data_IF_553995267666
#
_entry.id   IF_553995267666
#
_cell.length_a   1.000
_cell.length_b   1.000
_cell.length_c   1.000
_cell.angle_alpha   90.00
_cell.angle_beta   90.00
_cell.angle_gamma   90.00
#
_symmetry.space_group_name_H-M   'P 1'
#
loop_
_entity.id
_entity.type
_entity.pdbx_description
1 polymer ?
#
# COMPACT_ATOMS: atom_id res chain seq x y z
N UNK A 1 -31.98 15.70 12.88
CA UNK A 1 -31.80 14.58 13.04
C UNK A 1 -30.82 14.27 13.81
N UNK A 2 -31.03 13.58 15.14
CA UNK A 2 -30.70 14.04 16.33
C UNK A 2 -29.44 13.47 16.55
N UNK A 3 -28.93 14.00 17.50
CA UNK A 3 -27.18 13.53 17.46
C UNK A 3 -26.95 12.45 18.15
N UNK A 4 -26.99 11.45 17.52
CA UNK A 4 -26.37 10.09 17.88
C UNK A 4 -24.99 9.71 19.12
N UNK A 5 -24.82 11.45 19.52
CA UNK A 5 -23.79 11.44 20.73
C UNK A 5 -24.21 12.17 21.94
N UNK A 6 -25.30 11.25 22.46
CA UNK A 6 -25.69 11.45 23.65
C UNK A 6 -24.98 10.90 24.56
N UNK A 7 -24.28 11.79 25.86
CA UNK A 7 -23.14 11.48 26.48
C UNK A 7 -23.21 10.38 27.66
N UNK A 8 -22.68 9.08 28.29
CA UNK A 8 -22.60 8.54 29.04
C UNK A 8 -21.38 7.54 29.58
N UNK A 9 -20.05 8.09 28.94
CA UNK A 9 -18.73 7.35 29.76
C UNK A 9 -18.20 8.11 29.47
N UNK A 10 -16.93 8.60 30.61
CA UNK A 10 -16.06 9.51 30.09
C UNK A 10 -14.73 8.56 29.60
N UNK A 11 -15.09 7.80 28.89
CA UNK A 11 -14.07 7.08 28.01
C UNK A 11 -13.57 8.08 27.39
N UNK A 12 -11.89 8.24 27.38
CA UNK A 12 -11.47 9.04 26.13
C UNK A 12 -11.53 7.89 24.77
N UNK A 13 -12.26 8.61 23.78
CA UNK A 13 -12.31 7.89 22.87
C UNK A 13 -11.38 7.47 22.23
N UNK A 14 -11.04 5.75 22.16
CA UNK A 14 -9.42 5.58 21.61
C UNK A 14 -10.01 4.63 20.23
N UNK A 15 -9.25 5.08 19.35
CA UNK A 15 -9.49 4.64 17.49
C UNK A 15 -8.18 3.67 17.48
N UNK A 16 -8.01 2.61 17.48
CA UNK A 16 -6.77 1.81 17.15
C UNK A 16 -6.80 1.64 15.18
N UNK A 17 -5.95 1.83 14.58
CA UNK A 17 -5.44 1.80 13.12
C UNK A 17 -4.79 1.33 12.99
N UNK A 18 -5.15 -0.26 12.70
CA UNK A 18 -4.18 -0.98 11.92
C UNK A 18 -3.47 -1.04 10.45
N UNK A 19 -2.19 -0.96 10.50
CA UNK A 19 -1.20 -0.62 9.18
C UNK A 19 0.07 -1.93 9.11
N UNK A 20 0.70 -1.86 7.94
CA UNK A 20 1.80 -2.42 7.54
C UNK A 20 2.97 -1.94 8.19
N UNK A 21 3.48 -2.20 8.20
CA UNK A 21 5.04 -1.72 8.88
C UNK A 21 5.72 -1.65 8.12
N UNK A 22 5.57 -1.32 6.68
CA UNK A 22 6.38 -0.54 5.44
C UNK A 22 6.66 1.22 5.96
N UNK A 23 7.44 1.46 5.61
CA UNK A 23 7.62 3.53 5.48
C UNK A 23 6.43 3.91 5.28
N UNK A 24 6.06 3.37 3.88
CA UNK A 24 4.92 4.08 2.86
C UNK A 24 3.65 4.07 3.54
N UNK A 25 3.36 2.76 3.86
CA UNK A 25 1.62 2.11 5.07
C UNK A 25 1.92 2.86 6.55
N UNK A 26 2.99 3.32 6.80
CA UNK A 26 3.06 4.05 8.70
C UNK A 26 2.75 5.63 8.13
N UNK A 27 3.50 5.92 6.86
CA UNK A 27 3.15 7.56 6.54
C UNK A 27 1.98 7.82 6.33
N UNK A 28 0.88 6.78 5.67
CA UNK A 28 -0.02 6.60 5.30
C UNK A 28 -1.46 6.62 6.44
N UNK A 29 -1.01 5.70 7.23
CA UNK A 29 -1.58 5.15 8.50
C UNK A 29 -1.81 6.72 9.33
N UNK A 30 -0.52 7.04 9.79
CA UNK A 30 -0.02 8.69 10.07
C UNK A 30 -0.89 9.89 9.84
N UNK A 31 -0.89 9.99 8.23
CA UNK A 31 -1.67 10.85 7.62
C UNK A 31 -3.28 10.69 7.71
N UNK A 32 -3.57 9.54 7.99
CA UNK A 32 -4.86 9.26 8.33
C UNK A 32 -5.39 9.89 9.82
N UNK A 33 -4.42 9.10 10.52
CA UNK A 33 -4.73 9.69 11.88
C UNK A 33 -4.74 11.11 12.13
N UNK A 34 -3.90 12.30 11.13
CA UNK A 34 -3.56 13.61 11.89
C UNK A 34 -4.49 14.65 10.91
N UNK A 35 -5.48 13.45 9.92
CA UNK A 35 -7.14 14.15 9.64
C UNK A 35 -7.84 14.15 10.69
N UNK A 36 -7.96 12.24 11.58
CA UNK A 36 -8.80 12.47 12.97
C UNK A 36 -8.91 13.58 13.59
N UNK A 37 -7.01 13.51 14.21
CA UNK A 37 -6.94 14.31 15.53
C UNK A 37 -6.94 15.76 14.88
N UNK A 38 -7.33 16.26 13.96
CA UNK A 38 -7.35 17.63 12.86
C UNK A 38 -8.92 18.19 13.74
N UNK A 39 -10.03 17.13 13.05
CA UNK A 39 -11.49 17.46 13.42
C UNK A 39 -12.02 17.07 14.34
N UNK A 40 -11.54 15.59 15.10
CA UNK A 40 -11.42 15.17 16.77
C UNK A 40 -10.64 14.93 17.23
N UNK A 41 -10.13 16.78 18.04
CA UNK A 41 -8.84 16.88 18.93
C UNK A 41 -8.87 16.08 20.09
N UNK A 42 -10.29 15.60 20.67
CA UNK A 42 -10.72 15.14 21.89
C UNK A 42 -10.51 13.08 21.46
N UNK A 43 -10.16 12.50 20.23
CA UNK A 43 -10.13 11.46 20.38
C UNK A 43 -8.43 10.95 20.28
N UNK A 44 -8.20 9.71 20.92
CA UNK A 44 -6.93 9.43 20.55
C UNK A 44 -6.90 8.15 20.19
N UNK A 45 -5.99 8.62 18.99
CA UNK A 45 -5.59 7.36 18.10
C UNK A 45 -4.46 6.55 18.00
N UNK A 46 -4.17 5.03 17.97
CA UNK A 46 -3.03 4.60 18.30
C UNK A 46 -2.77 3.80 16.78
N UNK A 47 -1.50 3.44 16.42
CA UNK A 47 -1.54 2.58 15.33
C UNK A 47 -1.27 0.91 15.58
N UNK A 48 -1.86 0.48 15.11
CA UNK A 48 -1.54 -1.34 15.64
C UNK A 48 -0.71 -0.98 14.12
N UNK A 49 0.88 -1.96 14.66
CA UNK A 49 1.76 -2.16 13.23
C UNK A 49 1.60 -4.37 12.89
N UNK A 50 0.60 -4.42 11.67
CA UNK A 50 0.59 -5.81 12.29
C UNK A 50 1.88 -6.02 10.79
N UNK A 51 2.18 -7.39 11.42
CA UNK A 51 3.06 -7.86 10.34
C UNK A 51 2.51 -8.65 9.47
N UNK A 52 2.80 -8.41 7.46
CA UNK A 52 2.08 -9.41 7.10
C UNK A 52 2.75 -10.78 6.48
N UNK A 53 2.28 -11.72 5.75
CA UNK A 53 2.90 -12.89 5.77
C UNK A 53 3.50 -12.24 4.14
N UNK A 54 3.00 -11.22 3.81
CA UNK A 54 3.86 -10.45 2.29
C UNK A 54 5.35 -9.65 2.90
N UNK A 55 5.34 -9.98 4.16
CA UNK A 55 6.54 -9.15 4.43
C UNK A 55 7.62 -10.04 4.78
N UNK A 56 6.89 -11.48 4.84
CA UNK A 56 8.24 -12.28 5.34
C UNK A 56 8.78 -13.01 4.00
N UNK A 57 8.05 -12.89 2.82
CA UNK A 57 8.20 -13.84 1.34
C UNK A 57 8.50 -13.36 0.25
N UNK A 58 10.17 -12.54 0.76
CA UNK A 58 10.80 -11.92 -0.53
C UNK A 58 11.07 -13.10 -1.85
N UNK A 59 11.19 -14.10 -1.87
CA UNK A 59 11.75 -15.06 -2.61
C UNK A 59 10.70 -15.93 -3.92
N UNK A 60 9.96 -15.43 -3.73
CA UNK A 60 8.99 -16.24 -5.05
C UNK A 60 8.04 -15.41 -5.22
N UNK A 61 7.47 -15.82 -6.63
CA UNK A 61 7.06 -14.55 -7.55
C UNK A 61 5.36 -14.45 -7.07
N UNK A 62 4.84 -13.14 -7.91
CA UNK A 62 3.57 -13.13 -6.99
C UNK A 62 2.64 -14.14 -8.11
N UNK A 63 2.87 -14.61 -9.09
CA UNK A 63 2.22 -15.75 -9.87
C UNK A 63 2.52 -16.79 -9.33
N UNK A 64 3.12 -17.39 -8.70
CA UNK A 64 3.77 -18.58 -7.75
C UNK A 64 2.62 -18.62 -6.49
N UNK A 65 2.75 -17.50 -5.85
CA UNK A 65 2.49 -17.42 -4.70
C UNK A 65 0.54 -18.08 -4.64
N UNK A 66 0.16 -18.08 -5.25
CA UNK A 66 -1.27 -18.41 -5.76
C UNK A 66 -2.26 -17.46 -4.06
N UNK A 67 -2.47 -16.21 -4.51
CA UNK A 67 -2.95 -15.96 -2.92
C UNK A 67 -2.92 -14.52 -3.25
N UNK A 68 -4.52 -14.21 -3.86
CA UNK A 68 -5.41 -12.69 -3.74
C UNK A 68 -5.38 -12.81 -2.02
N UNK A 69 -5.11 -11.17 -1.13
CA UNK A 69 -4.83 -10.91 -0.16
C UNK A 69 -3.54 -11.42 0.47
N UNK A 70 -2.54 -11.57 0.32
CA UNK A 70 -1.27 -11.15 0.88
C UNK A 70 -1.07 -10.71 2.07
N UNK A 71 -1.32 -9.33 1.45
CA UNK A 71 -0.91 -7.97 2.32
C UNK A 71 -2.54 -8.03 3.21
N UNK A 72 -3.38 -8.13 3.19
CA UNK A 72 -4.68 -7.81 3.56
C UNK A 72 -5.22 -8.29 5.02
N UNK A 73 -5.50 -9.82 4.44
CA UNK A 73 -5.75 -10.59 5.63
C UNK A 73 -4.93 -10.32 7.13
N UNK A 74 -4.20 -10.33 7.37
CA UNK A 74 -3.72 -9.67 9.06
C UNK A 74 -3.93 -8.44 9.03
N UNK A 75 -4.19 -7.53 8.42
CA UNK A 75 -5.57 -6.54 8.79
C UNK A 75 -6.84 -6.71 8.91
N UNK A 76 -7.15 -7.09 8.03
CA UNK A 76 -8.38 -7.60 7.92
C UNK A 76 -9.03 -8.53 9.45
N UNK A 77 -8.31 -9.57 9.75
CA UNK A 77 -7.67 -10.30 11.37
C UNK A 77 -7.98 -9.51 12.73
N UNK A 78 -6.58 -8.48 12.37
CA UNK A 78 -7.12 -7.60 13.29
C UNK A 78 -8.49 -6.37 13.52
N UNK A 79 -8.87 -6.19 12.59
CA UNK A 79 -10.60 -5.70 12.41
C UNK A 79 -11.29 -6.56 12.98
N UNK A 80 -11.65 -8.16 12.57
CA UNK A 80 -12.17 -9.32 12.71
C UNK A 80 -12.09 -9.39 14.32
N UNK A 81 -11.05 -9.48 14.72
CA UNK A 81 -11.22 -9.82 16.23
C UNK A 81 -11.16 -8.69 17.25
N UNK A 82 -11.55 -7.72 16.74
CA UNK A 82 -11.31 -6.46 17.17
C UNK A 82 -10.09 -5.85 18.00
N UNK A 83 -9.14 -5.91 18.04
CA UNK A 83 -7.47 -5.95 17.89
C UNK A 83 -7.74 -4.11 17.38
N UNK A 84 -8.36 -3.84 16.42
CA UNK A 84 -8.35 -2.26 15.40
C UNK A 84 -9.85 -2.05 14.75
N UNK A 85 -9.63 -0.59 15.00
CA UNK A 85 -11.23 -0.38 14.61
C UNK A 85 -11.16 -0.13 13.33
N UNK A 86 -10.42 0.87 12.60
CA UNK A 86 -10.02 0.10 11.05
C UNK A 86 -8.54 -0.15 10.39
N UNK A 87 -8.44 -0.21 9.04
CA UNK A 87 -7.45 -0.34 8.36
C UNK A 87 -6.95 0.55 7.71
N UNK A 88 -5.92 1.06 7.63
CA UNK A 88 -5.43 2.00 6.60
C UNK A 88 -4.95 1.13 5.09
N UNK A 89 -4.62 1.50 3.75
CA UNK A 89 -4.40 0.53 2.64
C UNK A 89 -4.33 2.04 1.48
N UNK A 90 -3.10 1.12 0.53
CA UNK A 90 -3.35 1.74 -0.33
C UNK A 90 -4.62 1.28 -0.97
N UNK A 91 -5.25 1.48 -1.77
CA UNK A 91 -6.69 1.08 -2.68
C UNK A 91 -6.50 0.15 -3.55
N UNK A 92 -4.93 0.07 -4.34
CA UNK A 92 -4.76 -0.91 -5.31
C UNK A 92 -4.41 -2.14 -4.61
N UNK A 93 -4.08 -2.16 -3.52
CA UNK A 93 -3.75 -3.37 -2.93
C UNK A 93 -5.01 -4.45 -1.79
N UNK A 94 -6.34 -3.06 -2.39
CA UNK A 94 -7.43 -4.51 -1.54
C UNK A 94 -8.46 -4.79 -2.77
N UNK A 95 -8.65 -6.32 -1.94
CA UNK A 95 -9.35 -7.43 -2.91
C UNK A 95 -10.98 -6.80 -3.20
N UNK A 96 -10.91 -7.28 -4.18
CA UNK A 96 -12.89 -7.16 -5.02
C UNK A 96 -13.88 -7.89 -4.23
N UNK A 97 -13.32 -8.89 -2.95
CA UNK A 97 -13.86 -9.22 -2.21
C UNK A 97 -13.43 -9.15 -0.83
N UNK A 98 -14.65 -8.59 0.01
CA UNK A 98 -13.94 -8.03 0.98
C UNK A 98 -15.02 -9.41 2.31
N UNK A 99 -14.09 -9.98 3.30
CA UNK A 99 -14.73 -10.80 4.47
C UNK A 99 -15.99 -10.65 4.50
N UNK A 100 -16.65 -11.15 5.32
CA UNK A 100 -18.07 -10.77 5.78
C UNK A 100 -17.94 -9.99 7.17
N UNK A 101 -18.57 -9.07 7.06
CA UNK A 101 -18.01 -7.94 8.64
C UNK A 101 -17.19 -6.98 8.59
N UNK A 102 -16.46 -7.03 7.08
CA UNK A 102 -16.20 -5.90 7.00
C UNK A 102 -16.01 -5.35 5.59
N UNK A 103 -15.88 -3.92 5.40
CA UNK A 103 -16.53 -2.85 4.53
C UNK A 103 -15.22 -2.05 4.02
N UNK A 104 -15.44 -1.23 2.89
CA UNK A 104 -14.62 0.02 2.72
C UNK A 104 -15.67 1.28 3.05
N UNK A 105 -15.52 1.66 4.12
CA UNK A 105 -16.06 2.82 4.47
C UNK A 105 -16.03 4.28 4.27
N UNK A 106 -14.47 4.54 3.87
CA UNK A 106 -14.25 5.68 3.28
C UNK A 106 -13.05 5.29 2.22
N UNK A 107 -13.14 6.48 1.49
CA UNK A 107 -11.83 6.43 0.68
C UNK A 107 -11.37 8.09 0.89
N UNK A 108 -10.17 7.83 0.76
CA UNK A 108 -9.45 9.21 1.07
C UNK A 108 -9.60 10.23 -0.35
N UNK A 109 -9.34 11.19 -0.41
CA UNK A 109 -8.74 11.81 -1.87
C UNK A 109 -7.51 11.44 -2.60
N UNK A 110 -7.81 11.18 -3.81
CA UNK A 110 -6.79 10.65 -4.46
C UNK A 110 -5.38 11.43 -5.31
N UNK A 111 -4.76 11.26 -4.65
CA UNK A 111 -3.39 11.82 -5.02
C UNK A 111 -2.89 11.16 -6.73
N UNK A 112 -1.88 11.83 -6.72
CA UNK A 112 -1.71 11.73 -8.96
C UNK A 112 -1.68 10.11 -8.67
N UNK A 113 -2.70 9.81 -10.22
CA UNK A 113 -2.70 8.09 -10.12
C UNK A 113 -1.14 7.80 -11.07
N UNK A 114 -0.49 8.91 -11.87
CA UNK A 114 0.57 8.52 -12.82
C UNK A 114 1.65 7.43 -12.46
N UNK A 115 1.71 6.41 -13.22
CA UNK A 115 2.92 6.00 -13.30
C UNK A 115 4.09 7.00 -13.11
N UNK A 116 5.54 6.69 -12.35
CA UNK A 116 6.82 7.48 -12.74
C UNK A 116 7.96 6.69 -13.17
N UNK A 117 8.47 7.39 -14.27
CA UNK A 117 9.58 7.07 -14.42
C UNK A 117 11.05 7.21 -14.01
N UNK A 118 11.42 5.98 -13.38
CA UNK A 118 12.72 6.63 -12.49
C UNK A 118 13.82 5.82 -12.96
N UNK A 119 14.78 6.77 -13.64
CA UNK A 119 15.83 6.40 -14.84
C UNK A 119 16.87 7.84 -13.91
N UNK A 120 18.51 7.45 -13.40
CA UNK A 120 19.06 8.91 -13.25
C UNK A 120 19.95 9.25 -14.54
N UNK A 121 19.92 8.18 -15.56
CA UNK A 121 21.03 8.46 -16.31
C UNK A 121 19.72 8.77 -17.68
N UNK A 122 18.43 8.52 -17.97
CA UNK A 122 18.00 8.63 -19.13
C UNK A 122 16.66 9.10 -18.72
N UNK A 123 16.18 10.47 -19.13
CA UNK A 123 14.99 11.38 -18.56
C UNK A 123 13.77 11.30 -18.88
N UNK A 124 13.79 10.23 -20.20
CA UNK A 124 12.53 9.62 -20.54
C UNK A 124 12.35 7.95 -20.84
N UNK A 125 11.62 7.11 -21.43
CA UNK A 125 11.75 6.01 -21.71
C UNK A 125 11.92 6.31 -23.35
N UNK A 126 11.19 7.13 -23.92
CA UNK A 126 12.23 7.59 -25.72
C UNK A 126 12.99 7.22 -25.77
N UNK A 127 13.90 8.15 -24.88
CA UNK A 127 15.24 7.81 -25.09
C UNK A 127 16.14 6.92 -24.53
N UNK A 128 15.65 5.96 -23.95
CA UNK A 128 16.17 4.70 -23.13
C UNK A 128 17.04 4.01 -24.34
N UNK A 129 18.01 3.11 -24.14
CA UNK A 129 18.92 2.83 -24.55
C UNK A 129 18.18 1.16 -25.45
N UNK A 130 18.58 1.01 -26.70
CA UNK A 130 17.97 -0.48 -27.41
C UNK A 130 18.59 -1.38 -26.02
N UNK A 131 17.72 -2.61 -26.33
CA UNK A 131 17.92 -3.77 -25.38
C UNK A 131 18.15 -3.30 -24.26
N UNK A 132 17.91 -1.72 -23.20
CA UNK A 132 18.13 -1.71 -21.85
C UNK A 132 17.02 -2.47 -21.10
N UNK A 133 17.18 -2.73 -19.64
CA UNK A 133 16.36 -3.31 -18.82
C UNK A 133 15.59 -2.02 -18.07
N UNK A 134 14.60 -2.60 -18.08
CA UNK A 134 13.43 -1.72 -16.98
C UNK A 134 13.23 -3.03 -15.74
N UNK A 135 13.15 -2.73 -14.62
CA UNK A 135 12.32 -3.31 -13.30
C UNK A 135 10.84 -3.21 -12.74
N UNK A 136 10.15 -3.61 -13.20
CA UNK A 136 8.87 -4.00 -12.58
C UNK A 136 8.28 -5.47 -12.55
N UNK A 137 7.79 -5.81 -10.93
CA UNK A 137 6.99 -7.26 -11.46
C UNK A 137 5.21 -6.80 -11.74
N UNK A 138 4.81 -5.48 -11.91
CA UNK A 138 3.23 -5.30 -12.29
C UNK A 138 3.70 -6.20 -13.85
N UNK A 139 2.59 -6.82 -14.31
CA UNK A 139 1.90 -7.45 -15.42
C UNK A 139 1.21 -6.36 -16.24
N UNK A 140 0.27 -5.25 -15.66
CA UNK A 140 -0.14 -4.18 -15.92
C UNK A 140 1.23 -3.30 -16.49
N UNK A 141 2.51 -2.69 -15.79
CA UNK A 141 3.06 -2.15 -16.64
C UNK A 141 4.26 -2.23 -17.69
N UNK A 142 4.68 -3.93 -17.46
CA UNK A 142 5.43 -4.50 -18.28
C UNK A 142 4.66 -4.82 -19.59
N UNK A 143 3.73 -5.12 -19.79
CA UNK A 143 2.58 -5.38 -20.91
C UNK A 143 2.73 -3.18 -21.61
N UNK A 144 2.46 -2.49 -20.85
CA UNK A 144 2.00 -1.50 -22.03
C UNK A 144 3.47 -0.72 -22.38
N UNK A 145 4.54 -1.21 -21.49
CA UNK A 145 5.53 -0.84 -21.61
C UNK A 145 6.44 -2.03 -23.11
N UNK A 146 6.41 -2.99 -23.10
CA UNK A 146 6.89 -3.88 -24.49
C UNK A 146 5.76 -3.66 -25.55
N UNK A 147 4.68 -3.03 -25.21
CA UNK A 147 3.77 -2.49 -26.42
C UNK A 147 4.12 -1.25 -26.90
N UNK A 148 4.68 -0.38 -26.41
CA UNK A 148 5.46 1.15 -26.70
C UNK A 148 6.99 1.23 -27.05
N UNK A 149 7.84 0.18 -26.40
CA UNK A 149 9.19 -0.71 -26.27
C UNK A 149 9.73 -2.00 -26.54
N UNK A 150 9.13 -2.71 -27.67
CA UNK A 150 8.88 -4.12 -27.52
C UNK A 150 10.69 -4.37 -27.80
N UNK A 151 11.81 -3.61 -27.97
CA UNK A 151 12.57 -3.60 -27.26
C UNK A 151 13.41 -4.30 -26.16
N UNK A 152 12.46 -3.55 -25.42
CA UNK A 152 13.31 -3.19 -23.82
C UNK A 152 12.89 -4.57 -22.83
N UNK A 153 13.98 -5.13 -22.24
CA UNK A 153 13.88 -6.11 -21.45
C UNK A 153 13.03 -6.02 -19.84
N UNK A 154 11.86 -6.32 -19.33
CA UNK A 154 11.55 -6.33 -18.46
C UNK A 154 12.05 -7.40 -17.80
N UNK A 155 12.47 -6.62 -16.49
CA UNK A 155 12.98 -7.90 -15.06
C UNK A 155 12.12 -7.47 -13.96
N UNK A 156 11.89 -8.70 -13.47
CA UNK A 156 11.17 -8.54 -11.73
C UNK A 156 11.79 -7.85 -10.67
N UNK A 157 11.31 -6.60 -10.60
CA UNK A 157 11.54 -5.46 -9.51
C UNK A 157 10.57 -6.02 -7.85
N UNK A 158 11.23 -6.46 -7.14
CA UNK A 158 10.35 -6.74 -5.52
C UNK A 158 10.86 -5.90 -4.52
N UNK A 159 10.34 -5.46 -3.37
CA UNK A 159 10.52 -4.69 -2.45
C UNK A 159 9.66 -3.85 -2.23
N UNK A 160 9.54 -3.20 -1.09
CA UNK A 160 9.32 -1.87 -0.51
C UNK A 160 9.86 -0.73 -1.87
N UNK A 161 9.39 0.58 -1.05
CA UNK A 161 10.19 1.43 -2.60
C UNK A 161 11.41 2.09 -2.69
N UNK A 162 11.83 2.07 -0.73
CA UNK A 162 12.93 1.90 -0.48
C UNK A 162 14.07 0.96 -1.04
N UNK A 163 13.59 -0.31 -1.27
CA UNK A 163 14.49 -1.28 -1.64
C UNK A 163 14.59 -1.30 -3.10
N UNK A 164 13.49 -1.36 -3.80
CA UNK A 164 13.53 -1.18 -5.08
C UNK A 164 14.59 0.33 -5.92
N UNK A 165 14.53 1.36 -5.01
CA UNK A 165 15.69 2.77 -5.51
C UNK A 165 17.14 1.78 -5.13
N UNK A 166 17.41 1.79 -3.92
CA UNK A 166 18.70 0.58 -3.38
C UNK A 166 19.03 -0.44 -4.41
N UNK A 167 18.24 -1.10 -5.37
CA UNK A 167 18.43 -2.08 -6.46
C UNK A 167 18.85 -1.47 -7.32
N UNK A 168 18.01 -0.15 -7.73
CA UNK A 168 18.50 0.87 -8.75
C UNK A 168 19.54 1.23 -8.43
N UNK A 169 19.75 2.16 -7.17
CA UNK A 169 21.42 2.13 -7.30
C UNK A 169 22.67 1.75 -7.16
N UNK A 170 22.17 0.32 -7.18
CA UNK A 170 23.09 -0.71 -7.26
C UNK A 170 23.11 -1.13 -8.14
N UNK A 171 22.81 -0.74 -9.39
CA UNK A 171 22.89 -1.26 -10.71
C UNK A 171 22.21 -2.80 -10.95
N UNK A 172 21.43 -2.99 -10.21
CA UNK A 172 20.89 -4.69 -10.12
C UNK A 172 19.57 -4.73 -11.19
N UNK A 173 19.21 -3.46 -11.70
CA UNK A 173 18.13 -2.85 -12.42
C UNK A 173 18.74 -1.92 -13.09
#
# INVERSE_FOLDING_TARGET
MSNAFSTSDNKQTNLIIATRGSSLALWQAEWVKQRILYEYPEISVELLVVKTTGDKIQDRTLSEIGGKGLFVKELEYALLEGRADLAVHSMKDVTSFLPQGLEISVIAEREDPGDAWICPKFGSIDNFPDGAVVGTSSLRRASQLQHHRPDVTVMSLRGNVETRLRKLDQGEV
#
